data_IF_961260246620
#
_entry.id   IF_961260246620
#
_cell.length_a   1.000
_cell.length_b   1.000
_cell.length_c   1.000
_cell.angle_alpha   90.00
_cell.angle_beta   90.00
_cell.angle_gamma   90.00
#
_symmetry.space_group_name_H-M   'P 1'
#
loop_
_entity.id
_entity.type
_entity.pdbx_description
1 polymer ?
#
# COMPACT_ATOMS: atom_id res chain seq x y z
N UNK A 1 -2.32 6.41 23.51
CA UNK A 1 -0.69 6.54 22.60
C UNK A 1 -0.99 7.16 21.30
N UNK A 2 -0.32 7.94 21.22
CA UNK A 2 -0.37 9.19 20.29
C UNK A 2 0.30 9.01 19.21
N UNK A 3 1.47 7.75 19.31
CA UNK A 3 2.31 7.53 17.91
C UNK A 3 1.94 5.52 17.77
N UNK A 4 1.82 5.18 16.37
CA UNK A 4 1.99 3.95 16.36
C UNK A 4 2.98 3.90 14.76
N UNK A 5 3.62 2.84 15.25
CA UNK A 5 4.70 2.59 14.03
C UNK A 5 3.46 1.14 13.71
N UNK A 6 3.93 1.33 11.76
CA UNK A 6 3.40 0.61 11.02
C UNK A 6 4.03 0.41 9.73
N UNK A 7 4.94 -0.60 9.76
CA UNK A 7 5.61 -0.88 8.68
C UNK A 7 5.46 -2.58 7.72
N UNK A 8 4.93 -3.36 8.77
CA UNK A 8 4.94 -5.11 7.81
C UNK A 8 3.76 -4.94 7.23
N UNK A 9 2.62 -4.22 7.72
CA UNK A 9 1.41 -4.19 6.67
C UNK A 9 1.64 -3.44 5.61
N UNK A 10 2.50 -2.35 5.22
CA UNK A 10 2.44 -1.39 3.99
C UNK A 10 3.73 -2.49 3.27
N UNK A 11 4.83 -3.17 3.80
CA UNK A 11 5.44 -4.17 3.16
C UNK A 11 4.49 -5.73 2.20
N UNK A 12 3.51 -5.87 2.91
CA UNK A 12 2.78 -7.09 2.36
C UNK A 12 1.84 -6.28 1.34
N UNK A 13 1.39 -5.41 1.60
CA UNK A 13 0.38 -4.58 0.54
C UNK A 13 0.80 -4.43 -0.77
N UNK A 14 2.23 -3.76 -0.54
CA UNK A 14 3.29 -3.65 -1.53
C UNK A 14 3.54 -4.92 -2.44
N UNK A 15 4.42 -5.96 -1.62
CA UNK A 15 4.30 -7.20 -2.06
C UNK A 15 3.32 -7.80 -3.14
N UNK A 16 2.35 -8.11 -2.15
CA UNK A 16 1.04 -8.54 -2.77
C UNK A 16 0.53 -7.77 -4.27
N UNK A 17 0.54 -6.64 -4.26
CA UNK A 17 0.50 -5.51 -5.35
C UNK A 17 1.58 -6.25 -6.92
N UNK A 18 2.30 -6.28 -6.10
CA UNK A 18 3.57 -6.38 -7.49
C UNK A 18 3.29 -8.27 -8.06
N UNK A 19 3.01 -8.88 -7.08
CA UNK A 19 2.91 -10.36 -7.35
C UNK A 19 2.05 -10.51 -8.18
N UNK A 20 0.56 -9.71 -8.13
CA UNK A 20 -0.56 -9.90 -8.54
C UNK A 20 -0.52 -9.51 -10.12
N UNK A 21 0.53 -7.91 -10.64
CA UNK A 21 1.02 -7.91 -12.01
C UNK A 21 1.98 -8.72 -12.33
N UNK A 22 2.88 -9.42 -11.72
CA UNK A 22 3.52 -10.53 -12.51
C UNK A 22 2.80 -11.60 -12.58
N UNK A 23 1.49 -12.01 -12.17
CA UNK A 23 1.17 -12.98 -12.52
C UNK A 23 -0.05 -13.13 -13.52
N UNK A 24 -0.61 -11.71 -13.73
CA UNK A 24 -1.90 -11.76 -14.68
C UNK A 24 -0.60 -10.51 -15.66
N UNK A 25 0.13 -9.94 -15.53
CA UNK A 25 1.24 -9.65 -17.19
C UNK A 25 2.82 -10.14 -16.75
N UNK A 26 3.03 -10.92 -17.37
CA UNK A 26 4.25 -11.93 -17.49
C UNK A 26 5.20 -11.17 -18.17
N UNK A 27 4.95 -10.44 -18.74
CA UNK A 27 5.50 -9.59 -19.85
C UNK A 27 6.03 -8.07 -19.23
N UNK A 28 5.10 -8.13 -18.49
CA UNK A 28 5.42 -6.81 -17.64
C UNK A 28 6.81 -6.57 -16.86
N UNK A 29 7.32 -5.83 -17.11
CA UNK A 29 9.09 -5.39 -16.69
C UNK A 29 9.21 -4.35 -16.14
N UNK A 30 8.29 -3.10 -16.65
CA UNK A 30 9.07 -1.89 -16.51
C UNK A 30 8.35 -1.74 -15.27
N UNK A 31 9.23 -0.56 -14.24
CA UNK A 31 8.89 -0.71 -12.83
C UNK A 31 7.84 -0.07 -12.70
N UNK A 32 7.61 1.09 -12.98
CA UNK A 32 6.46 1.66 -12.68
C UNK A 32 5.17 0.84 -12.97
N UNK A 33 5.14 -0.03 -13.80
CA UNK A 33 4.29 -0.53 -14.20
C UNK A 33 3.34 -1.80 -13.10
N UNK A 34 4.45 -2.21 -12.14
CA UNK A 34 4.35 -3.34 -10.99
C UNK A 34 4.15 -2.23 -9.97
N UNK A 35 5.18 -1.48 -10.00
CA UNK A 35 5.18 -0.27 -8.29
C UNK A 35 3.87 1.06 -8.39
N UNK A 36 3.37 1.09 -9.58
CA UNK A 36 2.52 2.17 -9.67
C UNK A 36 1.21 1.65 -9.30
N UNK A 37 0.60 0.25 -8.86
CA UNK A 37 -0.22 -0.29 -8.64
C UNK A 37 0.26 -0.41 -7.14
N UNK A 38 1.45 -0.97 -6.59
CA UNK A 38 1.65 -1.12 -5.46
C UNK A 38 2.15 0.46 -4.73
N UNK A 39 2.03 1.27 -5.17
CA UNK A 39 2.25 2.75 -4.65
C UNK A 39 0.26 3.03 -4.37
N UNK A 40 -0.56 2.50 -5.28
CA UNK A 40 -1.76 2.96 -4.99
C UNK A 40 -2.64 2.12 -3.70
N UNK A 41 -1.98 1.13 -3.84
CA UNK A 41 -2.14 -0.26 -2.88
C UNK A 41 -2.03 0.58 -1.42
N UNK A 42 -0.71 0.77 -1.30
CA UNK A 42 -0.12 1.15 0.05
C UNK A 42 -0.97 2.69 0.42
N UNK A 43 -1.21 3.32 -0.81
CA UNK A 43 -2.19 5.32 0.25
C UNK A 43 -3.21 4.58 0.16
N UNK A 44 -4.00 3.43 -0.10
CA UNK A 44 -5.38 2.97 0.64
C UNK A 44 -5.35 2.10 1.55
N UNK A 45 -3.91 1.65 1.96
CA UNK A 45 -3.59 1.19 3.35
C UNK A 45 -4.08 2.30 4.33
N UNK A 46 -2.90 3.09 3.96
CA UNK A 46 -2.73 4.01 5.09
C UNK A 46 -4.40 5.10 5.29
N UNK A 47 -4.34 5.40 4.39
CA UNK A 47 -5.94 6.10 4.32
C UNK A 47 -7.35 5.28 5.44
N UNK A 48 -7.17 4.12 5.08
CA UNK A 48 -8.01 3.16 5.78
C UNK A 48 -7.55 3.18 7.32
N UNK A 49 -6.27 3.19 7.43
CA UNK A 49 -6.10 3.38 9.21
C UNK A 49 -5.72 4.54 9.52
N UNK A 50 -5.57 5.79 8.69
CA UNK A 50 -5.96 6.84 9.66
C UNK A 50 -7.09 6.78 9.73
N UNK A 51 -8.41 7.17 9.04
CA UNK A 51 -9.77 6.83 9.26
C UNK A 51 -10.36 6.16 9.89
N UNK A 52 -10.24 4.94 10.12
CA UNK A 52 -10.64 3.76 10.72
C UNK A 52 -10.00 3.20 11.82
N UNK A 53 -8.83 3.16 11.87
CA UNK A 53 -8.11 2.58 13.59
C UNK A 53 -7.25 3.39 14.23
N UNK A 54 -6.89 4.54 13.37
CA UNK A 54 -6.03 5.74 14.51
C UNK A 54 -6.93 6.91 14.74
N UNK A 55 -8.10 6.91 14.06
CA UNK A 55 -9.03 8.45 14.13
C UNK A 55 -8.29 9.46 14.25
N UNK A 56 -6.66 10.13 13.34
CA UNK A 56 -6.31 10.94 12.26
C UNK A 56 -7.05 11.63 11.41
N UNK A 57 -7.73 11.10 10.68
CA UNK A 57 -8.25 11.95 9.57
C UNK A 57 -8.76 13.16 9.80
N UNK A 58 -8.37 14.35 9.05
CA UNK A 58 -9.29 15.80 9.08
C UNK A 58 -8.41 16.53 10.20
N UNK A 59 -7.05 16.52 11.00
CA UNK A 59 -6.32 16.92 12.56
C UNK A 59 -5.03 17.31 11.96
N UNK A 60 -4.85 17.67 10.73
CA UNK A 60 -3.66 18.17 10.13
C UNK A 60 -3.60 19.75 10.47
#
# INVERSE_FOLDING_TARGET
VCKINIDSDGRLAMTAAIRKVFVEKPEEFDPRKYLGPARDKLKELYKHKNINVLGSDNKA
#
